data_IF_650135376619
#
_entry.id   IF_650135376619
#
_cell.length_a   1.000
_cell.length_b   1.000
_cell.length_c   1.000
_cell.angle_alpha   90.00
_cell.angle_beta   90.00
_cell.angle_gamma   90.00
#
_symmetry.space_group_name_H-M   'P 1'
#
loop_
_entity.id
_entity.type
_entity.pdbx_description
1 polymer ?
#
# COMPACT_ATOMS: atom_id res chain seq x y z
N UNK A 1 22.12 -8.71 -5.70
CA UNK A 1 21.68 -9.67 -4.60
C UNK A 1 21.44 -8.83 -3.99
N UNK A 2 19.34 -8.27 -4.12
CA UNK A 2 19.14 -6.88 -3.12
C UNK A 2 18.04 -8.00 -3.10
N UNK A 3 17.38 -7.41 -1.53
CA UNK A 3 16.32 -8.27 -1.10
C UNK A 3 15.00 -8.03 -1.91
N UNK A 4 14.67 -9.03 -2.01
CA UNK A 4 12.95 -9.28 -2.61
C UNK A 4 11.74 -8.25 -1.02
N UNK A 5 11.67 -7.42 -0.97
CA UNK A 5 10.61 -6.72 -0.44
C UNK A 5 9.22 -7.64 -0.96
N UNK A 6 8.90 -8.40 -0.82
CA UNK A 6 7.24 -8.90 -0.94
C UNK A 6 6.71 -7.77 -0.93
N UNK A 7 5.93 -7.26 -2.05
CA UNK A 7 4.91 -6.23 -1.94
C UNK A 7 3.75 -6.43 -2.28
N UNK A 8 2.47 -6.56 -1.34
CA UNK A 8 1.56 -7.93 -2.01
C UNK A 8 0.80 -7.08 -2.61
N UNK A 9 0.88 -5.42 -2.63
CA UNK A 9 -0.34 -4.89 -3.23
C UNK A 9 0.30 -5.12 -4.98
N UNK A 10 1.25 -5.44 -5.41
CA UNK A 10 2.09 -5.36 -6.66
C UNK A 10 1.54 -6.69 -7.41
N UNK A 11 1.17 -7.75 -6.28
CA UNK A 11 0.67 -9.30 -6.32
C UNK A 11 -0.82 -8.89 -7.39
N UNK A 12 -1.58 -8.01 -6.04
CA UNK A 12 -3.37 -7.89 -6.30
C UNK A 12 -3.52 -7.43 -7.88
N UNK A 13 -4.47 -8.16 -8.13
CA UNK A 13 -5.37 -7.92 -9.30
C UNK A 13 -6.71 -7.41 -9.23
N UNK A 14 -7.29 -6.46 -10.05
CA UNK A 14 -8.12 -6.29 -9.91
C UNK A 14 -9.61 -7.32 -10.30
N UNK A 15 -10.53 -7.04 -8.97
CA UNK A 15 -11.42 -8.48 -8.35
C UNK A 15 -10.89 -9.41 -7.28
N UNK A 16 -9.68 -9.06 -7.17
CA UNK A 16 -9.24 -10.12 -5.74
C UNK A 16 -10.42 -9.05 -4.30
N UNK A 17 -10.57 -10.34 -3.57
CA UNK A 17 -11.17 -9.90 -2.54
C UNK A 17 -9.69 -9.42 -1.27
N UNK A 18 -10.21 -8.76 -0.57
CA UNK A 18 -9.62 -8.31 0.54
C UNK A 18 -10.24 -8.15 1.73
N UNK A 19 -9.56 -8.11 3.29
CA UNK A 19 -10.68 -7.69 4.19
C UNK A 19 -9.61 -6.46 4.64
N UNK A 20 -10.73 -5.65 5.52
CA UNK A 20 -10.73 -4.36 5.77
C UNK A 20 -10.14 -4.57 7.38
N UNK A 21 -9.35 -4.08 7.83
CA UNK A 21 -9.35 -4.63 8.90
C UNK A 21 -8.78 -3.33 10.25
N UNK A 22 -9.24 -2.87 10.81
CA UNK A 22 -9.31 -1.94 11.93
C UNK A 22 -8.15 -1.90 12.83
N UNK A 23 -7.17 -1.69 12.68
CA UNK A 23 -5.80 -1.56 13.03
C UNK A 23 -5.77 -0.65 14.65
N UNK A 24 -6.20 0.60 14.54
CA UNK A 24 -5.48 1.99 15.27
C UNK A 24 -6.80 1.76 16.24
N UNK A 25 -7.16 1.01 17.00
CA UNK A 25 -8.84 1.51 17.77
C UNK A 25 -8.78 0.57 18.56
N UNK A 26 -10.26 0.69 19.84
CA UNK A 26 -10.08 -0.03 20.82
C UNK A 26 -10.91 -1.40 20.86
N UNK A 27 -10.97 -1.86 19.82
CA UNK A 27 -11.48 -3.09 19.43
C UNK A 27 -11.10 -3.46 18.15
N UNK A 28 -9.64 -3.90 17.92
CA UNK A 28 -9.20 -4.44 16.22
C UNK A 28 -10.12 -5.49 15.86
N UNK A 29 -10.47 -5.49 14.25
CA UNK A 29 -11.39 -6.85 14.06
C UNK A 29 -11.42 -6.27 12.32
N UNK A 30 -11.79 -7.54 11.62
CA UNK A 30 -11.99 -7.24 10.21
C UNK A 30 -13.80 -6.11 10.14
N UNK A 31 -14.15 -5.14 9.37
CA UNK A 31 -15.06 -5.19 9.46
C UNK A 31 -15.67 -4.95 7.80
N UNK A 32 -15.25 -5.65 7.22
CA UNK A 32 -15.87 -5.31 5.71
C UNK A 32 -14.65 -6.78 4.75
N UNK A 33 -15.29 -7.42 3.80
CA UNK A 33 -14.98 -8.04 2.37
C UNK A 33 -14.94 -6.79 1.47
N UNK A 34 -13.92 -6.55 1.00
CA UNK A 34 -13.62 -5.30 -0.37
C UNK A 34 -13.39 -5.74 -1.58
N UNK A 35 -13.01 -5.31 -2.52
CA UNK A 35 -12.32 -5.88 -3.86
C UNK A 35 -11.56 -4.67 -4.06
N UNK A 36 -10.39 -4.76 -4.83
CA UNK A 36 -9.02 -4.83 -5.74
C UNK A 36 -10.13 -4.05 -6.73
N UNK A 37 -9.49 -2.84 -7.49
CA UNK A 37 -10.60 -2.14 -8.03
C UNK A 37 -9.69 -1.45 -9.25
N UNK A 38 -8.52 -1.25 -8.97
CA UNK A 38 -7.54 -0.97 -9.08
C UNK A 38 -5.72 -1.56 -9.20
N UNK A 39 -5.04 -2.01 -9.73
CA UNK A 39 -3.97 -2.70 -9.54
C UNK A 39 -2.94 -1.59 -9.14
N UNK A 40 -2.03 -2.02 -8.44
CA UNK A 40 -0.77 -1.48 -7.61
C UNK A 40 -0.09 0.01 -8.38
N UNK A 41 0.26 1.29 -8.35
CA UNK A 41 0.76 2.48 -8.89
C UNK A 41 1.57 3.07 -7.92
N UNK A 42 2.66 3.50 -8.70
CA UNK A 42 3.73 5.15 -7.75
C UNK A 42 2.39 5.71 -6.38
N UNK A 43 3.12 5.68 -5.39
CA UNK A 43 2.28 6.20 -4.30
C UNK A 43 3.18 7.53 -4.75
N UNK A 44 2.33 8.84 -5.46
CA UNK A 44 3.13 9.97 -5.48
C UNK A 44 3.07 10.67 -3.86
N UNK A 45 2.09 10.51 -3.34
CA UNK A 45 2.52 11.11 -1.59
C UNK A 45 3.94 10.27 -1.45
N UNK A 46 4.57 9.39 -1.58
CA UNK A 46 5.90 9.30 -0.79
C UNK A 46 7.00 9.91 -1.67
N UNK A 47 6.67 10.90 -2.28
CA UNK A 47 7.71 12.09 -2.79
C UNK A 47 7.06 13.20 -2.12
N UNK A 48 6.18 13.62 -1.64
CA UNK A 48 5.73 14.97 -1.09
C UNK A 48 6.85 15.11 -0.03
N UNK A 49 7.81 15.97 -0.17
CA UNK A 49 8.30 16.27 1.52
C UNK A 49 7.42 16.91 2.83
N UNK A 50 6.33 17.52 2.69
CA UNK A 50 5.20 17.62 3.41
C UNK A 50 4.61 16.83 3.97
N UNK A 51 4.48 15.76 3.54
CA UNK A 51 3.73 14.77 3.86
C UNK A 51 4.64 13.71 5.18
N UNK A 52 3.15 13.18 5.81
CA UNK A 52 3.54 12.65 6.96
C UNK A 52 4.23 11.15 6.54
N UNK A 53 3.65 10.94 5.26
CA UNK A 53 4.18 9.63 4.51
C UNK A 53 6.18 10.13 3.70
N UNK A 54 6.70 10.91 3.99
CA UNK A 54 7.84 10.80 2.93
C UNK A 54 8.54 10.16 2.73
N UNK A 55 8.71 9.59 1.19
CA UNK A 55 9.92 8.30 1.64
C UNK A 55 11.48 9.05 1.29
N UNK A 56 11.95 9.53 1.94
CA UNK A 56 13.75 10.11 1.43
C UNK A 56 14.52 9.43 0.06
N UNK A 57 14.29 8.28 0.23
CA UNK A 57 14.85 6.93 -0.90
C UNK A 57 14.11 6.79 -2.12
N UNK A 58 11.86 7.43 -2.27
CA UNK A 58 11.09 6.90 -2.96
C UNK A 58 11.98 8.57 -4.01
N UNK A 59 12.04 8.03 -5.45
CA UNK A 59 11.79 8.81 -6.40
C UNK A 59 10.94 8.69 -7.29
N UNK A 60 10.69 9.42 -8.27
CA UNK A 60 9.76 8.68 -9.57
C UNK A 60 10.27 7.82 -10.15
N UNK A 61 11.37 7.63 -10.78
CA UNK A 61 12.61 6.73 -11.16
C UNK A 61 12.60 5.40 -10.35
N UNK A 62 12.29 5.33 -9.46
CA UNK A 62 12.27 4.31 -8.81
C UNK A 62 11.41 4.68 -7.17
N UNK A 63 10.23 4.70 -7.79
CA UNK A 63 9.22 4.45 -6.27
C UNK A 63 9.14 3.36 -5.58
N UNK A 64 8.92 3.17 -4.19
CA UNK A 64 8.97 2.11 -3.15
C UNK A 64 7.32 2.60 -2.44
#
# INVERSE_FOLDING_TARGET
>A
MGKAVLNFTDEMKNGDKILLFHSSCKVPRVVSIDRVVRESFPDHIGWDKKSKYFGLKSTKENPR
#
